data_IF_576182867576
#
_entry.id   IF_576182867576
#
_cell.length_a   1.000
_cell.length_b   1.000
_cell.length_c   1.000
_cell.angle_alpha   90.00
_cell.angle_beta   90.00
_cell.angle_gamma   90.00
#
_symmetry.space_group_name_H-M   'P 1'
#
loop_
_entity.id
_entity.type
_entity.pdbx_description
1 polymer ?
#
# COMPACT_ATOMS: atom_id res chain seq x y z
N UNK A 1 8.63 8.34 31.14
CA UNK A 1 10.19 8.85 30.14
C UNK A 1 10.64 8.32 29.28
N UNK A 2 9.89 7.35 28.30
CA UNK A 2 10.20 6.52 27.42
C UNK A 2 10.15 7.01 25.56
N UNK A 3 9.03 8.18 25.84
CA UNK A 3 8.47 8.82 24.10
C UNK A 3 9.55 9.38 23.58
N UNK A 4 11.07 10.31 24.41
CA UNK A 4 11.71 11.04 23.57
C UNK A 4 12.90 10.22 23.03
N UNK A 5 13.06 9.43 23.08
CA UNK A 5 14.42 8.06 22.68
C UNK A 5 14.26 6.86 21.59
N UNK A 6 12.99 7.36 21.45
CA UNK A 6 12.47 6.32 19.97
C UNK A 6 11.96 7.43 18.88
N UNK A 7 12.38 8.41 19.09
CA UNK A 7 11.73 9.55 17.67
C UNK A 7 12.97 9.58 16.57
N UNK A 8 14.18 9.26 16.76
CA UNK A 8 15.75 9.91 16.34
C UNK A 8 15.70 8.06 15.55
N UNK A 9 14.52 7.26 16.48
CA UNK A 9 14.93 5.58 15.43
C UNK A 9 13.86 5.34 14.71
N UNK A 10 12.76 5.29 14.96
CA UNK A 10 11.74 5.73 14.15
C UNK A 10 11.98 6.48 12.85
N UNK A 11 12.93 7.57 12.99
CA UNK A 11 12.68 8.33 11.38
C UNK A 11 14.00 7.88 11.13
N UNK A 12 14.94 7.45 11.68
CA UNK A 12 16.27 6.74 10.69
C UNK A 12 15.27 5.38 9.91
N UNK A 13 14.85 4.42 10.82
CA UNK A 13 14.43 3.19 10.36
C UNK A 13 13.32 3.59 9.08
N UNK A 14 12.53 4.58 9.33
CA UNK A 14 11.71 4.70 8.63
C UNK A 14 12.73 5.27 6.78
N UNK A 15 13.45 6.08 7.49
CA UNK A 15 14.18 6.43 5.80
C UNK A 15 14.76 5.60 5.60
N UNK A 16 15.69 4.70 6.04
CA UNK A 16 16.32 3.47 6.06
C UNK A 16 14.85 2.22 4.83
N UNK A 17 14.07 2.28 5.18
CA UNK A 17 12.84 1.73 4.87
C UNK A 17 12.37 2.56 3.20
N UNK A 18 12.55 3.62 3.34
CA UNK A 18 11.81 4.23 2.10
C UNK A 18 13.03 4.75 1.13
N UNK A 19 14.50 4.43 1.49
CA UNK A 19 15.54 4.24 0.46
C UNK A 19 15.58 2.98 0.34
N UNK A 20 15.13 2.51 0.59
CA UNK A 20 15.16 1.13 0.28
C UNK A 20 14.00 0.49 -0.72
N UNK A 21 12.60 1.06 -0.82
CA UNK A 21 11.48 1.30 -1.61
C UNK A 21 12.07 1.90 -2.42
N UNK A 22 13.01 3.15 -2.97
CA UNK A 22 13.22 3.72 -3.43
C UNK A 22 13.99 3.59 -4.51
N UNK A 23 15.03 2.64 -4.28
CA UNK A 23 16.26 2.54 -4.99
C UNK A 23 16.17 1.11 -5.79
N UNK A 24 15.56 0.27 -5.69
CA UNK A 24 14.79 -0.84 -7.06
C UNK A 24 16.24 -1.60 -7.66
N UNK A 25 16.87 -1.49 -6.58
CA UNK A 25 18.14 -2.57 -7.07
C UNK A 25 19.01 -3.67 -6.24
N UNK A 26 18.77 -3.71 -5.01
CA UNK A 26 19.26 -4.49 -4.09
C UNK A 26 18.49 -5.12 -3.03
N UNK A 27 17.56 -6.29 -4.07
CA UNK A 27 16.90 -7.47 -3.39
C UNK A 27 17.04 -8.05 -2.83
N UNK A 28 18.73 -8.34 -2.47
CA UNK A 28 19.71 -9.23 -1.96
C UNK A 28 20.71 -8.52 -0.20
N UNK A 29 20.03 -7.06 -0.91
CA UNK A 29 20.20 -6.42 1.02
C UNK A 29 19.45 -6.45 1.92
N UNK A 30 18.36 -6.79 1.42
CA UNK A 30 16.91 -6.51 2.58
C UNK A 30 16.78 -7.18 4.02
N UNK A 31 17.09 -8.64 3.94
CA UNK A 31 16.94 -9.20 4.93
C UNK A 31 18.24 -8.65 5.92
N UNK A 32 19.29 -8.45 5.79
CA UNK A 32 20.52 -7.84 6.16
C UNK A 32 20.19 -6.69 6.91
N UNK A 33 19.77 -5.66 6.33
CA UNK A 33 19.64 -4.13 7.16
C UNK A 33 18.53 -4.23 7.93
N UNK A 34 17.40 -4.83 8.29
CA UNK A 34 16.53 -4.81 9.31
C UNK A 34 17.44 -5.25 10.82
N UNK A 35 18.54 -5.86 10.42
CA UNK A 35 18.75 -6.60 11.64
C UNK A 35 18.85 -5.66 13.17
N UNK A 36 19.56 -4.15 13.14
CA UNK A 36 19.02 -3.58 14.19
C UNK A 36 17.78 -3.40 14.93
N UNK A 37 16.97 -3.59 14.09
CA UNK A 37 15.75 -3.35 14.67
C UNK A 37 15.59 -4.43 15.53
N UNK A 38 15.87 -5.35 15.53
CA UNK A 38 16.04 -6.92 16.55
C UNK A 38 16.30 -5.87 17.74
N UNK A 39 17.24 -5.05 17.95
CA UNK A 39 17.94 -4.76 19.23
C UNK A 39 17.10 -3.63 19.84
N UNK A 40 16.36 -2.97 18.87
CA UNK A 40 15.19 -1.92 18.97
C UNK A 40 14.73 -1.75 20.00
N UNK A 41 14.48 -1.00 21.79
CA UNK A 41 13.93 -1.19 22.39
C UNK A 41 11.58 -0.91 22.39
N UNK A 42 12.00 -0.68 20.77
CA UNK A 42 9.98 -0.36 20.26
C UNK A 42 9.49 -2.43 19.64
N UNK A 43 8.52 -2.63 20.75
CA UNK A 43 7.83 -3.46 20.00
C UNK A 43 7.28 -3.58 18.59
N UNK A 44 7.00 -2.62 18.26
CA UNK A 44 6.02 -2.81 16.99
C UNK A 44 7.20 -2.26 15.98
N UNK A 45 8.40 -2.08 15.89
CA UNK A 45 9.36 -2.43 15.12
C UNK A 45 10.21 -3.60 15.02
N UNK A 46 10.37 -4.30 15.98
CA UNK A 46 10.32 -5.58 15.93
C UNK A 46 9.62 -5.97 15.27
N UNK A 47 8.24 -6.01 15.39
CA UNK A 47 7.07 -6.94 15.10
C UNK A 47 6.70 -6.66 13.03
N UNK A 48 7.25 -5.07 13.13
CA UNK A 48 6.95 -4.99 11.71
C UNK A 48 8.11 -5.83 10.90
N UNK A 49 9.71 -5.72 11.54
CA UNK A 49 10.64 -6.38 10.84
C UNK A 49 10.83 -7.69 10.83
N UNK A 50 9.86 -8.18 11.62
CA UNK A 50 9.23 -9.67 11.64
C UNK A 50 8.26 -10.11 10.56
N UNK A 51 7.43 -9.30 10.12
CA UNK A 51 6.31 -9.73 9.61
C UNK A 51 6.99 -9.76 7.86
N UNK A 52 7.70 -8.44 7.85
CA UNK A 52 8.98 -8.17 6.60
C UNK A 52 9.49 -9.25 6.21
N UNK A 53 10.05 -9.79 6.79
CA UNK A 53 11.21 -10.90 6.70
C UNK A 53 10.59 -12.13 6.52
N UNK A 54 9.23 -12.34 7.06
CA UNK A 54 8.17 -13.46 6.78
C UNK A 54 7.36 -13.65 5.65
N UNK A 55 7.47 -11.94 4.69
CA UNK A 55 6.86 -11.88 3.71
C UNK A 55 7.93 -11.41 2.54
N UNK A 56 9.38 -11.63 2.79
CA UNK A 56 10.41 -11.40 1.73
C UNK A 56 10.17 -11.72 0.05
N UNK A 57 9.75 -12.79 -0.19
CA UNK A 57 9.37 -13.14 -0.90
C UNK A 57 8.07 -12.33 -2.14
N UNK A 58 7.29 -11.97 -1.17
CA UNK A 58 5.90 -11.27 -1.74
C UNK A 58 6.88 -9.50 -1.88
N UNK A 59 7.75 -8.92 -0.84
CA UNK A 59 8.45 -8.08 -1.51
C UNK A 59 9.18 -8.17 -2.37
N UNK A 60 10.12 -8.93 -2.83
CA UNK A 60 10.79 -9.13 -3.95
C UNK A 60 10.10 -9.54 -5.09
N UNK A 61 9.16 -10.23 -5.28
CA UNK A 61 8.07 -10.78 -6.37
C UNK A 61 7.48 -8.89 -6.67
N UNK A 62 7.00 -8.09 -5.34
CA UNK A 62 6.59 -6.99 -5.76
C UNK A 62 7.57 -5.82 -6.58
N UNK A 63 8.54 -5.99 -6.43
CA UNK A 63 9.61 -5.52 -7.12
C UNK A 63 10.25 -5.84 -8.28
N UNK A 64 10.50 -7.14 -8.46
CA UNK A 64 11.20 -7.74 -9.74
C UNK A 64 9.79 -7.61 -10.64
N UNK A 65 8.55 -8.27 -10.43
CA UNK A 65 7.92 -8.14 -11.65
C UNK A 65 6.81 -6.62 -12.17
N UNK A 66 6.92 -6.90 -12.72
CA UNK A 66 6.54 -5.74 -13.26
C UNK A 66 4.64 -5.26 -13.81
N UNK A 67 4.12 -6.17 -12.54
CA UNK A 67 2.40 -5.84 -12.30
C UNK A 67 2.34 -6.00 -10.84
N UNK A 68 1.69 -5.01 -10.62
CA UNK A 68 1.26 -5.09 -8.65
C UNK A 68 0.03 -5.12 -8.67
N UNK A 69 -0.21 -5.85 -7.15
CA UNK A 69 -1.34 -5.75 -6.54
C UNK A 69 -2.54 -4.64 -6.33
N UNK A 70 -2.00 -3.47 -6.92
CA UNK A 70 -2.55 -2.16 -6.81
C UNK A 70 -3.69 -1.74 -7.09
N UNK A 71 -3.93 -2.44 -8.53
CA UNK A 71 -5.51 -2.39 -8.71
C UNK A 71 -6.63 -3.24 -8.64
N UNK A 72 -5.82 -4.30 -7.72
CA UNK A 72 -7.12 -5.35 -7.37
C UNK A 72 -7.41 -4.63 -5.79
N UNK A 73 -6.54 -4.06 -4.80
CA UNK A 73 -6.85 -3.29 -3.76
C UNK A 73 -7.20 -2.24 -4.36
N UNK A 74 -6.91 -1.68 -4.83
CA UNK A 74 -7.85 -0.27 -4.64
C UNK A 74 -9.57 -0.65 -4.94
N UNK A 75 -9.84 -1.81 -6.16
CA UNK A 75 -10.54 -2.14 -6.25
C UNK A 75 -11.58 -2.84 -5.20
N UNK A 76 -10.43 -3.65 -4.22
CA UNK A 76 -11.41 -3.91 -2.74
C UNK A 76 -11.44 -3.10 -1.98
N UNK A 77 -10.93 -1.75 -1.84
CA UNK A 77 -10.65 -0.99 -0.65
C UNK A 77 -11.98 -0.17 -1.13
N UNK A 78 -12.03 0.25 -2.63
CA UNK A 78 -13.51 1.10 -3.18
C UNK A 78 -14.52 -0.03 -2.73
N UNK A 79 -14.53 -1.31 -3.19
CA UNK A 79 -16.17 -1.76 -2.39
C UNK A 79 -15.91 -1.97 -0.57
N UNK A 80 -14.76 -1.88 -0.13
CA UNK A 80 -15.24 -1.93 1.50
C UNK A 80 -15.72 -0.53 1.67
N UNK A 81 -15.63 0.55 1.11
CA UNK A 81 -15.96 1.93 1.20
C UNK A 81 -17.20 2.28 1.10
N UNK A 82 -18.04 1.36 0.05
CA UNK A 82 -19.23 1.59 -0.33
C UNK A 82 -19.57 0.63 0.68
N UNK A 83 -19.63 -0.56 0.49
CA UNK A 83 -20.08 -1.47 1.77
C UNK A 83 -20.40 -0.38 3.26
N UNK A 84 -18.91 0.21 3.76
CA UNK A 84 -19.48 1.11 4.70
C UNK A 84 -19.97 1.86 5.22
N UNK A 85 -20.32 3.20 4.04
CA UNK A 85 -21.18 4.19 3.79
C UNK A 85 -23.06 3.52 3.96
N UNK A 86 -23.03 2.01 3.75
CA UNK A 86 -24.44 1.52 2.84
C UNK A 86 -24.81 0.60 4.17
N UNK A 87 -23.86 0.68 5.34
CA UNK A 87 -23.37 -0.08 6.68
C UNK A 87 -25.46 -0.22 7.27
N UNK A 88 -25.61 -1.20 7.50
CA UNK A 88 -26.88 -1.76 8.14
C UNK A 88 -28.29 -2.84 7.16
N UNK A 89 -28.22 -3.66 6.64
CA UNK A 89 -29.10 -4.49 6.69
C UNK A 89 -29.63 -4.53 4.85
N UNK A 90 -28.48 -4.52 3.96
CA UNK A 90 -28.96 -4.33 2.78
C UNK A 90 -28.23 -5.97 1.90
N UNK A 91 -29.17 -6.07 0.95
CA UNK A 91 -28.64 -7.41 0.49
C UNK A 91 -27.46 -6.96 -0.34
N UNK A 92 -26.93 -7.70 -1.30
CA UNK A 92 -25.55 -7.78 -1.67
C UNK A 92 -25.98 -7.56 -2.81
N UNK A 93 -27.09 -7.65 -3.47
CA UNK A 93 -27.82 -6.98 -4.79
C UNK A 93 -27.55 -5.50 -4.69
N UNK A 94 -27.83 -4.70 -3.62
CA UNK A 94 -27.84 -3.21 -3.72
C UNK A 94 -26.81 -3.07 -3.33
N UNK A 95 -25.63 -3.51 -2.70
CA UNK A 95 -24.21 -3.17 -2.73
C UNK A 95 -23.67 -3.48 -4.47
N UNK A 96 -23.87 -4.12 -5.21
CA UNK A 96 -23.55 -4.47 -6.21
C UNK A 96 -24.12 -3.16 -7.35
N UNK A 97 -25.09 -3.01 -7.38
CA UNK A 97 -25.84 -1.58 -7.90
C UNK A 97 -25.04 -0.49 -7.59
N UNK A 98 -24.69 -0.22 -6.32
CA UNK A 98 -24.01 1.23 -5.96
C UNK A 98 -22.94 1.25 -6.40
N UNK A 99 -22.02 0.13 -5.92
CA UNK A 99 -20.46 -0.47 -6.62
C UNK A 99 -20.05 0.44 -7.97
N UNK A 100 -21.03 -0.72 -9.15
CA UNK A 100 -21.39 -0.24 -10.38
C UNK A 100 -21.66 1.49 -10.86
N UNK A 101 -22.32 1.79 -10.17
CA UNK A 101 -22.67 3.02 -10.21
C UNK A 101 -21.69 4.18 -9.95
N UNK A 102 -20.94 3.99 -8.80
CA UNK A 102 -19.80 4.45 -8.91
C UNK A 102 -18.66 4.29 -9.76
N UNK A 103 -18.28 2.77 -9.92
CA UNK A 103 -17.44 3.05 -10.67
C UNK A 103 -17.60 3.36 -12.05
N UNK A 104 -18.67 3.25 -12.77
CA UNK A 104 -18.88 3.77 -14.24
C UNK A 104 -18.54 5.58 -13.48
N UNK A 105 -19.16 6.05 -12.51
CA UNK A 105 -18.57 7.53 -12.63
C UNK A 105 -16.99 7.76 -12.73
N UNK A 106 -16.70 6.78 -11.92
CA UNK A 106 -14.96 7.29 -11.55
C UNK A 106 -14.34 6.85 -13.33
N UNK A 107 -14.80 6.05 -13.50
CA UNK A 107 -13.93 5.57 -15.07
C UNK A 107 -14.54 6.68 -16.46
N UNK A 108 -15.49 7.05 -16.40
CA UNK A 108 -16.62 8.24 -17.43
C UNK A 108 -15.29 9.49 -16.83
N UNK A 109 -15.31 9.88 -16.04
CA UNK A 109 -14.26 11.24 -16.04
C UNK A 109 -13.06 11.35 -16.40
N UNK A 110 -12.23 9.86 -16.37
CA UNK A 110 -11.04 9.98 -16.74
C UNK A 110 -10.43 10.20 -18.01
N UNK A 111 -11.59 9.29 -19.13
CA UNK A 111 -11.88 9.11 -20.17
C UNK A 111 -12.13 10.57 -21.10
N UNK A 112 -12.70 11.66 -20.51
CA UNK A 112 -12.83 12.92 -21.08
C UNK A 112 -11.83 13.41 -21.15
N UNK A 113 -10.95 13.51 -19.85
CA UNK A 113 -9.39 14.56 -20.07
C UNK A 113 -8.46 13.92 -21.52
N UNK A 114 -8.36 12.66 -21.78
CA UNK A 114 -7.58 11.86 -22.18
C UNK A 114 -7.85 12.59 -23.81
N UNK A 115 -9.45 12.56 -24.39
CA UNK A 115 -9.48 12.99 -25.78
C UNK A 115 -9.27 14.07 -26.20
N UNK A 116 -9.32 15.34 -25.26
CA UNK A 116 -9.26 16.62 -25.42
C UNK A 116 -7.18 16.55 -25.79
N UNK A 117 -6.65 16.05 -25.45
CA UNK A 117 -5.30 16.11 -25.45
C UNK A 117 -4.16 15.58 -26.93
N UNK A 118 -5.47 15.03 -26.82
CA UNK A 118 -5.13 14.25 -28.86
C UNK A 118 -5.36 15.14 -30.19
N UNK A 119 -6.30 16.10 -29.33
CA UNK A 119 -6.74 17.16 -30.90
C UNK A 119 -5.65 18.64 -30.30
N UNK A 120 -5.22 19.05 -29.46
CA UNK A 120 -3.80 20.13 -29.55
C UNK A 120 -2.78 19.64 -29.82
N UNK A 121 -2.46 18.69 -31.05
CA UNK A 121 -1.26 17.74 -31.14
C UNK A 121 -1.18 17.81 -32.97
#
# INVERSE_FOLDING_TARGET
MQRQKNAPFLHRFVQEVVEYLFDHRDTARFPNGLSHTKESGVSELRSFARGLRQDQDAVTAAWVESWSNGPVEAAVNSLKTVKKEIFRRWKLDLLRKRYLHLSIRINTGSRRSRQQETQQN
#
